data_IF_336063404338
#
_entry.id   IF_336063404338
#
_cell.length_a   1.000
_cell.length_b   1.000
_cell.length_c   1.000
_cell.angle_alpha   90.00
_cell.angle_beta   90.00
_cell.angle_gamma   90.00
#
_symmetry.space_group_name_H-M   'P 1'
#
loop_
_entity.id
_entity.type
_entity.pdbx_description
1 polymer ?
#
# COMPACT_ATOMS: atom_id res chain seq x y z
N UNK A 1 15.38 22.48 -13.77
CA UNK A 1 13.21 21.58 -13.75
C UNK A 1 13.69 20.59 -13.89
N UNK A 2 13.21 19.75 -12.68
CA UNK A 2 12.87 18.05 -13.13
C UNK A 2 12.20 18.35 -14.00
N UNK A 3 11.77 17.62 -14.96
CA UNK A 3 10.95 17.05 -15.61
C UNK A 3 9.88 15.65 -15.19
N UNK A 4 8.65 15.83 -14.15
CA UNK A 4 8.39 14.93 -13.65
C UNK A 4 7.61 14.13 -14.50
N UNK A 5 7.90 13.35 -15.23
CA UNK A 5 6.92 12.33 -16.04
C UNK A 5 5.13 12.23 -14.87
N UNK A 6 4.20 12.33 -16.01
CA UNK A 6 2.97 11.89 -15.45
C UNK A 6 3.11 10.39 -15.03
N UNK A 7 2.57 9.62 -14.30
CA UNK A 7 2.03 8.68 -13.67
C UNK A 7 0.61 8.38 -14.60
N UNK A 8 0.78 7.22 -15.13
CA UNK A 8 -0.26 6.99 -16.14
C UNK A 8 -0.83 5.77 -15.79
N UNK A 9 -0.58 4.72 -15.00
CA UNK A 9 -0.79 3.52 -14.87
C UNK A 9 0.18 2.98 -13.31
N UNK A 10 -0.55 2.53 -12.47
CA UNK A 10 -0.44 1.31 -11.11
C UNK A 10 -0.98 0.18 -11.64
N UNK A 11 -0.03 -0.76 -10.51
CA UNK A 11 -0.66 -1.63 -10.20
C UNK A 11 0.01 -2.58 -8.51
N UNK A 12 -0.98 -2.38 -7.97
CA UNK A 12 -0.50 -2.65 -6.18
C UNK A 12 -1.19 -4.36 -6.05
N UNK A 13 0.40 -4.72 -5.51
CA UNK A 13 -0.21 -6.29 -5.16
C UNK A 13 0.27 -6.29 -3.41
N UNK A 14 -0.72 -6.51 -2.99
CA UNK A 14 -0.05 -6.53 -1.11
C UNK A 14 0.16 -7.87 -0.73
N UNK A 15 0.87 -8.31 -0.24
CA UNK A 15 1.53 -10.03 0.06
C UNK A 15 1.58 -9.86 1.24
N UNK A 16 1.16 -10.73 2.19
CA UNK A 16 1.40 -10.87 3.26
C UNK A 16 2.95 -11.77 4.02
N UNK A 17 3.22 -11.10 5.08
CA UNK A 17 4.54 -11.98 5.59
C UNK A 17 5.85 -11.86 4.25
N UNK A 18 5.95 -11.25 3.61
CA UNK A 18 7.29 -11.26 2.95
C UNK A 18 7.27 -12.52 1.54
N UNK A 19 6.17 -13.09 1.80
CA UNK A 19 5.88 -14.10 0.61
C UNK A 19 5.34 -13.64 -1.06
N UNK A 20 6.38 -13.19 -1.37
CA UNK A 20 5.98 -12.65 -2.72
C UNK A 20 5.51 -14.06 -3.78
N UNK A 21 5.47 -14.83 -3.47
CA UNK A 21 5.45 -16.20 -3.92
C UNK A 21 3.94 -16.56 -3.76
N UNK A 22 3.34 -16.09 -2.91
CA UNK A 22 1.70 -16.76 -2.71
C UNK A 22 0.99 -15.81 -2.72
N UNK A 23 -0.98 -16.13 -2.79
CA UNK A 23 -1.78 -15.42 -2.84
C UNK A 23 -1.72 -14.30 -2.21
N UNK A 24 -1.28 -12.90 -2.98
CA UNK A 24 -1.69 -11.66 -2.69
C UNK A 24 -2.59 -11.05 -1.69
N UNK A 25 -3.00 -10.36 -0.68
CA UNK A 25 -4.24 -10.38 0.18
C UNK A 25 -4.76 -9.12 -0.42
N UNK A 26 -4.55 -8.45 -1.30
CA UNK A 26 -5.04 -7.76 -2.16
C UNK A 26 -4.47 -7.27 -3.68
N UNK A 27 -5.28 -6.78 -4.20
CA UNK A 27 -4.75 -5.98 -5.37
C UNK A 27 -5.68 -4.64 -6.04
N UNK A 28 -4.76 -3.71 -6.48
CA UNK A 28 -4.85 -2.33 -6.20
C UNK A 28 -4.66 -1.42 -7.54
N UNK A 29 -4.98 -1.39 -8.76
CA UNK A 29 -4.83 -1.32 -10.06
C UNK A 29 -5.55 0.63 -10.28
N UNK A 30 -4.98 1.19 -10.41
CA UNK A 30 -5.61 2.62 -10.90
C UNK A 30 -4.98 3.65 -11.63
N UNK A 31 -5.31 4.67 -12.45
CA UNK A 31 -4.33 5.76 -13.68
C UNK A 31 -4.02 6.77 -13.07
N UNK A 32 -3.72 7.86 -14.05
CA UNK A 32 -3.52 8.70 -13.80
C UNK A 32 -3.49 9.57 -12.01
N UNK A 33 -4.53 10.49 -11.73
CA UNK A 33 -3.97 10.70 -10.17
C UNK A 33 -5.37 9.83 -9.66
N UNK A 34 -5.94 8.39 -10.15
CA UNK A 34 -6.22 7.76 -9.00
C UNK A 34 -5.53 7.22 -7.92
N UNK A 35 -4.53 7.17 -7.81
CA UNK A 35 -3.56 6.94 -6.64
C UNK A 35 -3.49 8.03 -5.23
N UNK A 36 -4.24 8.92 -5.34
CA UNK A 36 -4.77 9.77 -4.23
C UNK A 36 -5.48 9.25 -3.44
N UNK A 37 -6.32 9.01 -4.07
CA UNK A 37 -7.49 7.69 -3.36
C UNK A 37 -6.86 6.76 -2.43
N UNK A 38 -5.66 6.02 -2.79
CA UNK A 38 -5.28 4.37 -2.17
C UNK A 38 -4.07 5.10 -1.35
N UNK A 39 -4.05 6.49 -1.13
CA UNK A 39 -3.05 6.93 0.16
C UNK A 39 -3.29 6.30 1.49
N UNK A 40 -4.33 5.62 1.57
CA UNK A 40 -4.36 4.48 2.52
C UNK A 40 -5.31 3.34 1.93
N UNK A 41 -5.17 1.88 2.12
CA UNK A 41 -5.64 1.07 2.05
C UNK A 41 -6.12 0.16 3.37
N UNK A 42 -7.63 -0.32 3.33
CA UNK A 42 -8.20 -1.27 3.93
C UNK A 42 -8.41 -2.59 3.42
N UNK A 43 -7.93 -3.35 4.79
CA UNK A 43 -8.09 -4.37 4.03
C UNK A 43 -8.29 -5.51 5.34
N UNK A 44 -9.68 -7.04 5.01
CA UNK A 44 -10.11 -7.28 6.32
C UNK A 44 -8.96 -8.33 7.27
N UNK A 45 -9.08 -7.49 8.84
CA UNK A 45 -8.09 -7.73 10.11
C UNK A 45 -8.69 -9.11 10.90
N UNK A 46 -8.17 -8.85 12.09
CA UNK A 46 -8.39 -10.48 12.93
C UNK A 46 -9.67 -9.95 13.26
N UNK A 47 -10.36 -8.93 13.66
CA UNK A 47 -11.98 -8.54 14.71
C UNK A 47 -12.30 -7.42 13.97
N UNK A 48 -12.02 -6.68 12.64
CA UNK A 48 -12.21 -5.58 12.13
C UNK A 48 -11.50 -5.56 10.01
N UNK A 49 -11.31 -4.17 10.25
CA UNK A 49 -10.55 -3.46 9.65
C UNK A 49 -9.08 -3.40 9.87
N UNK A 50 -8.05 -3.25 8.90
CA UNK A 50 -6.92 -2.98 8.89
C UNK A 50 -6.36 -2.15 8.48
N UNK A 51 -5.79 -1.22 8.40
CA UNK A 51 -5.93 0.09 7.41
C UNK A 51 -4.21 0.07 7.49
N UNK A 52 -3.86 0.38 5.86
CA UNK A 52 -2.32 0.64 5.61
C UNK A 52 -2.16 1.49 4.97
N UNK A 53 -1.22 2.52 5.65
CA UNK A 53 -0.69 4.27 4.88
C UNK A 53 0.42 3.82 3.91
N UNK A 54 0.21 4.41 2.79
CA UNK A 54 1.03 4.45 1.56
C UNK A 54 1.46 5.62 1.26
N UNK A 55 1.30 6.78 2.28
CA UNK A 55 1.55 8.17 2.24
C UNK A 55 3.18 8.48 1.58
N UNK A 56 3.90 7.51 2.34
CA UNK A 56 5.22 7.35 2.30
C UNK A 56 5.63 6.98 1.18
N UNK A 57 5.05 5.78 0.70
CA UNK A 57 5.16 5.28 -0.76
C UNK A 57 5.33 5.89 -1.87
N UNK A 58 3.48 6.46 -1.50
CA UNK A 58 3.20 7.60 -2.54
C UNK A 58 4.26 8.71 -2.85
N UNK A 59 4.75 8.98 -1.55
CA UNK A 59 5.99 10.13 -2.03
C UNK A 59 7.03 9.58 -2.88
N UNK A 60 7.78 8.59 -2.73
CA UNK A 60 8.57 8.07 -3.22
C UNK A 60 8.34 7.91 -4.88
N UNK A 61 7.11 7.07 -4.83
CA UNK A 61 6.69 6.85 -6.26
C UNK A 61 6.71 8.24 -7.01
N UNK A 62 6.32 9.37 -6.47
CA UNK A 62 6.16 10.86 -7.59
C UNK A 62 7.81 11.09 -7.35
N UNK A 63 8.38 11.46 -6.47
CA UNK A 63 9.93 11.60 -6.45
C UNK A 63 10.64 10.64 -7.35
N UNK A 64 10.78 9.16 -7.21
CA UNK A 64 12.08 9.09 -8.18
C UNK A 64 11.38 8.30 -9.08
N UNK A 65 9.85 7.99 -9.52
CA UNK A 65 9.51 7.64 -10.35
C UNK A 65 9.96 6.44 -10.73
N UNK A 66 9.82 5.19 -10.00
CA UNK A 66 10.43 3.81 -10.27
C UNK A 66 8.86 2.90 -10.68
N UNK A 67 9.79 2.13 -12.26
CA UNK A 67 8.96 1.97 -13.16
C UNK A 67 8.16 0.38 -11.86
N UNK A 68 9.47 -0.02 -11.04
CA UNK A 68 9.01 -1.47 -9.95
C UNK A 68 9.58 -0.81 -8.76
N UNK A 69 8.85 -1.17 -7.56
CA UNK A 69 9.08 -0.99 -6.37
C UNK A 69 8.31 -1.75 -5.15
N UNK A 70 9.46 -2.46 -4.30
CA UNK A 70 9.10 -3.44 -3.51
C UNK A 70 9.37 -2.77 -2.03
N UNK A 71 8.49 -2.61 -0.98
CA UNK A 71 8.69 -1.87 0.25
C UNK A 71 7.89 -2.73 1.10
N UNK A 72 8.33 -2.87 2.62
CA UNK A 72 7.42 -2.98 3.85
C UNK A 72 6.28 -2.12 3.89
N UNK A 73 5.18 -2.46 4.37
CA UNK A 73 4.37 -1.48 4.99
C UNK A 73 3.82 -2.51 6.17
N UNK A 74 3.11 -1.17 7.07
CA UNK A 74 2.50 -1.73 8.44
C UNK A 74 1.04 -1.65 8.25
N UNK A 75 -0.21 -2.93 8.33
CA UNK A 75 -1.32 -2.48 8.79
C UNK A 75 -1.49 -2.81 10.22
N UNK A 76 -2.50 -1.65 10.79
CA UNK A 76 -2.78 -1.65 11.90
C UNK A 76 -4.05 -1.56 11.89
N UNK A 77 -4.83 -2.42 13.10
CA UNK A 77 -6.00 -2.88 13.50
C UNK A 77 -5.94 -2.77 14.66
N UNK A 78 -6.91 -1.79 15.02
CA UNK A 78 -7.61 -1.25 16.84
C UNK A 78 -8.45 -2.16 17.06
N UNK A 79 -8.21 -2.94 18.36
CA UNK A 79 -9.36 -3.57 19.07
C UNK A 79 -9.60 -3.24 20.22
N UNK A 80 -10.93 -2.78 20.50
CA UNK A 80 -11.49 -2.95 21.63
C UNK A 80 -11.69 -3.87 22.33
N UNK A 81 -11.27 -4.22 23.49
CA UNK A 81 -12.13 -5.33 24.53
C UNK A 81 -11.30 -4.74 25.89
N UNK A 82 -13.13 -5.11 26.27
CA UNK A 82 -12.91 -4.43 27.78
C UNK A 82 -12.29 -3.41 28.74
N UNK A 83 -12.96 -2.28 28.31
CA UNK A 83 -12.19 -1.07 28.65
C UNK A 83 -10.35 -0.85 28.01
N UNK A 84 -9.77 -1.55 27.17
CA UNK A 84 -8.60 -1.81 26.90
C UNK A 84 -8.79 -1.54 24.66
N UNK A 85 -7.77 -0.90 25.10
CA UNK A 85 -7.73 -0.10 23.39
C UNK A 85 -6.28 -1.18 23.18
N UNK A 86 -5.70 -2.14 22.05
CA UNK A 86 -5.01 -2.56 21.60
C UNK A 86 -4.65 -1.92 20.22
N UNK A 87 -3.32 -1.52 19.69
CA UNK A 87 -3.21 -1.93 18.26
C UNK A 87 -2.50 -2.98 17.55
N UNK A 88 -3.07 -3.68 17.13
CA UNK A 88 -2.70 -4.90 16.35
C UNK A 88 -1.39 -4.38 14.94
N UNK A 89 -0.17 -4.86 15.24
CA UNK A 89 0.23 -4.96 14.38
C UNK A 89 0.76 -5.95 13.09
N UNK A 90 0.60 -5.93 11.74
CA UNK A 90 0.83 -6.66 10.64
C UNK A 90 2.00 -6.24 9.79
N UNK A 91 3.15 -6.89 9.37
CA UNK A 91 3.89 -6.27 8.03
C UNK A 91 3.43 -7.22 6.81
N UNK A 92 2.88 -6.43 5.47
CA UNK A 92 2.91 -6.71 4.15
C UNK A 92 4.04 -6.14 3.68
N UNK A 93 4.36 -7.22 2.85
CA UNK A 93 4.77 -6.69 1.41
C UNK A 93 4.64 -5.86 0.53
N UNK A 94 4.08 -4.66 0.35
CA UNK A 94 4.26 -4.08 -1.30
C UNK A 94 4.83 -4.27 -2.16
N UNK A 95 3.69 -5.06 -3.54
CA UNK A 95 5.00 -5.03 -4.73
C UNK A 95 4.19 -4.17 -5.64
N UNK A 96 5.12 -2.84 -6.03
CA UNK A 96 3.86 -1.72 -7.43
C UNK A 96 4.69 -2.14 -8.60
N UNK A 97 3.79 -1.52 -9.61
CA UNK A 97 4.42 -1.38 -11.06
C UNK A 97 3.63 -0.35 -11.29
N UNK A 98 4.73 0.63 -12.03
CA UNK A 98 3.92 1.89 -12.39
C UNK A 98 4.77 2.14 -14.35
N UNK A 99 3.52 2.89 -14.73
CA UNK A 99 4.30 3.44 -16.18
C UNK A 99 4.21 4.68 -16.33
N UNK A 100 4.46 5.34 -16.56
CA UNK A 100 4.81 7.06 -16.71
C UNK A 100 5.20 7.49 -18.03
N UNK A 101 4.36 8.69 -18.29
CA UNK A 101 4.43 9.14 -19.52
C UNK A 101 5.43 10.68 -19.49
#
# INVERSE_FOLDING_TARGET
MTDYKQLMNFDLKLYPYHQVTSQYAGSFTGTGDQWKQYQTIKQPGFNGSQVIDLTNFWRIVIEHQPSHYQCDVIGLETIVKWSSTRQLKERFTLVAQMTYK
#
